data_IF_073008566973
#
_entry.id   IF_073008566973
#
_cell.length_a   1.000
_cell.length_b   1.000
_cell.length_c   1.000
_cell.angle_alpha   90.00
_cell.angle_beta   90.00
_cell.angle_gamma   90.00
#
_symmetry.space_group_name_H-M   'P 1'
#
loop_
_entity.id
_entity.type
_entity.pdbx_description
1 polymer ?
#
# COMPACT_ATOMS: atom_id res chain seq x y z
N UNK A 1 5.45 -18.73 -5.06
CA UNK A 1 5.86 -17.89 -6.47
C UNK A 1 5.36 -17.84 -7.66
N UNK A 2 5.22 -17.08 -8.21
CA UNK A 2 4.34 -16.80 -9.81
C UNK A 2 4.95 -15.90 -10.78
N UNK A 3 5.17 -16.67 -11.71
CA UNK A 3 6.11 -16.14 -12.34
C UNK A 3 5.19 -15.39 -13.76
N UNK A 4 4.75 -14.36 -14.03
CA UNK A 4 4.02 -13.75 -14.88
C UNK A 4 5.04 -12.96 -15.86
N UNK A 5 4.37 -13.18 -16.99
CA UNK A 5 5.47 -12.06 -17.96
C UNK A 5 7.30 -12.09 -17.57
N UNK A 6 7.68 -12.93 -17.05
CA UNK A 6 9.55 -12.98 -16.27
C UNK A 6 9.40 -12.64 -15.40
N UNK A 7 8.56 -11.89 -14.79
CA UNK A 7 8.60 -11.43 -13.42
C UNK A 7 8.19 -12.78 -12.17
N UNK A 8 9.00 -12.66 -11.38
CA UNK A 8 8.36 -14.19 -10.39
C UNK A 8 7.56 -13.02 -9.38
N UNK A 9 6.65 -13.10 -8.99
CA UNK A 9 5.37 -12.76 -7.63
C UNK A 9 5.48 -13.56 -6.90
N UNK A 10 5.65 -13.39 -5.25
CA UNK A 10 5.31 -13.84 -3.92
C UNK A 10 3.54 -13.38 -4.02
N UNK A 11 2.44 -14.25 -4.29
CA UNK A 11 1.43 -14.50 -3.79
C UNK A 11 0.65 -15.44 -3.62
N UNK A 12 -0.52 -15.13 -2.20
CA UNK A 12 -0.57 -15.86 -1.70
C UNK A 12 -2.71 -15.13 -1.56
N UNK A 13 -3.20 -16.41 -1.51
CA UNK A 13 -4.73 -16.40 -2.07
C UNK A 13 -5.15 -17.18 -1.12
N UNK A 14 -6.47 -16.50 -0.40
CA UNK A 14 -6.80 -17.63 1.08
C UNK A 14 -8.77 -16.87 0.96
N UNK A 15 -9.72 -18.33 1.37
CA UNK A 15 -10.84 -18.08 1.53
C UNK A 15 -11.31 -17.75 -0.11
N UNK A 16 -12.63 -18.37 0.18
CA UNK A 16 -13.52 -17.72 -1.15
C UNK A 16 -14.58 -16.66 -1.29
N UNK A 17 -15.48 -16.24 -2.47
CA UNK A 17 -16.56 -15.53 -2.42
C UNK A 17 -15.71 -14.37 -3.80
N UNK A 18 -16.43 -13.11 -3.31
CA UNK A 18 -15.57 -11.91 -3.94
C UNK A 18 -14.22 -11.76 -3.69
N UNK A 19 -13.48 -11.02 -4.63
CA UNK A 19 -12.24 -10.76 -4.73
C UNK A 19 -12.22 -9.97 -3.79
N UNK A 20 -11.39 -9.51 -3.02
CA UNK A 20 -10.39 -8.76 -1.93
C UNK A 20 -8.73 -8.89 -2.54
N UNK A 21 -8.41 -7.83 -3.23
CA UNK A 21 -6.55 -7.50 -3.24
C UNK A 21 -6.36 -6.54 -1.86
N UNK A 22 -5.11 -7.02 -1.19
CA UNK A 22 -4.65 -6.31 -0.37
C UNK A 22 -3.31 -5.93 -0.92
N UNK A 23 -3.20 -4.17 -0.87
CA UNK A 23 -1.59 -3.88 -1.43
C UNK A 23 -1.36 -3.05 -0.63
N UNK A 24 0.18 -3.59 0.15
CA UNK A 24 0.86 -2.93 1.26
C UNK A 24 1.49 -1.86 0.53
N UNK A 25 1.98 -1.15 1.43
CA UNK A 25 2.65 0.41 1.52
C UNK A 25 4.09 -0.34 0.70
N UNK A 26 5.05 1.23 0.88
CA UNK A 26 6.27 1.24 1.34
C UNK A 26 7.08 0.51 2.72
N UNK A 27 7.87 -0.15 2.45
CA UNK A 27 8.92 -0.04 4.11
C UNK A 27 8.18 -1.61 4.64
N UNK A 28 7.11 -2.02 3.87
CA UNK A 28 6.31 -3.53 4.01
C UNK A 28 6.31 -4.30 2.71
N UNK A 29 5.43 -5.48 3.32
CA UNK A 29 5.27 -6.43 2.25
C UNK A 29 3.64 -7.17 2.77
N UNK A 30 3.63 -8.08 2.00
CA UNK A 30 1.87 -9.11 2.14
C UNK A 30 1.83 -9.41 3.43
N UNK A 31 2.95 -9.32 4.31
CA UNK A 31 2.83 -9.74 5.81
C UNK A 31 2.37 -9.18 6.81
N UNK A 32 2.32 -7.73 6.32
CA UNK A 32 1.67 -6.46 7.03
C UNK A 32 0.02 -6.93 7.20
N UNK A 33 -0.49 -7.61 6.14
CA UNK A 33 -1.79 -7.81 6.62
C UNK A 33 -2.23 -9.04 7.27
N UNK A 34 -1.03 -9.80 7.98
CA UNK A 34 -1.46 -11.27 8.13
C UNK A 34 -2.57 -10.76 9.58
N UNK A 35 -2.65 -9.83 10.60
CA UNK A 35 -3.82 -9.97 11.16
C UNK A 35 -5.08 -9.92 10.86
N UNK A 36 -5.05 -9.66 9.49
CA UNK A 36 -6.55 -9.47 8.35
C UNK A 36 -6.88 -10.65 8.14
N UNK A 37 -5.91 -11.51 6.94
CA UNK A 37 -6.12 -12.55 6.45
C UNK A 37 -7.47 -13.50 6.44
N UNK A 38 -7.26 -14.04 7.59
CA UNK A 38 -8.08 -15.31 8.51
C UNK A 38 -9.38 -14.41 8.58
N UNK A 39 -9.74 -13.53 9.16
CA UNK A 39 -11.34 -12.91 9.32
C UNK A 39 -11.60 -12.84 7.70
N UNK A 40 -10.60 -11.59 7.21
CA UNK A 40 -11.43 -11.49 5.62
C UNK A 40 -11.88 -12.72 4.89
N UNK A 41 -10.69 -13.99 4.81
CA UNK A 41 -10.78 -14.81 4.45
C UNK A 41 -12.32 -16.14 4.35
N UNK A 42 -12.81 -15.25 5.53
CA UNK A 42 -14.51 -15.83 5.78
C UNK A 42 -15.40 -15.59 5.14
N UNK A 43 -15.21 -14.73 4.10
CA UNK A 43 -16.38 -14.20 3.04
C UNK A 43 -15.32 -13.80 1.77
N UNK A 44 -14.61 -13.43 2.07
CA UNK A 44 -13.77 -13.01 0.30
C UNK A 44 -12.48 -14.24 -0.09
N UNK A 45 -12.15 -13.90 -1.78
CA UNK A 45 -11.40 -14.65 -1.70
C UNK A 45 -10.23 -13.45 -1.95
N UNK A 46 -9.46 -13.45 -0.58
CA UNK A 46 -8.16 -12.64 -0.47
C UNK A 46 -6.90 -13.19 -1.09
N UNK A 47 -6.91 -11.94 -1.91
CA UNK A 47 -5.54 -12.31 -2.42
C UNK A 47 -4.76 -10.83 -2.17
N UNK A 48 -3.70 -11.44 -1.79
CA UNK A 48 -2.19 -10.61 -1.30
C UNK A 48 -1.07 -10.66 -1.78
N UNK A 49 0.02 -10.05 -2.38
CA UNK A 49 0.72 -10.01 -2.68
C UNK A 49 1.85 -9.02 -2.47
N UNK A 50 3.32 -9.44 -2.48
CA UNK A 50 4.62 -8.38 -2.60
C UNK A 50 5.21 -7.87 -3.60
N UNK A 51 4.67 -6.74 -3.35
CA UNK A 51 4.35 -6.06 -5.13
C UNK A 51 5.99 -6.19 -5.57
N UNK A 52 6.26 -5.58 -6.73
CA UNK A 52 7.79 -5.60 -7.61
C UNK A 52 8.65 -5.01 -6.76
N UNK A 53 9.82 -5.40 -6.27
CA UNK A 53 10.87 -4.92 -5.50
C UNK A 53 10.82 -4.58 -4.10
N UNK A 54 9.71 -5.07 -3.48
CA UNK A 54 9.55 -5.96 -2.41
C UNK A 54 9.33 -7.29 -1.84
N UNK A 55 9.11 -7.53 -0.61
CA UNK A 55 9.50 -8.93 0.22
C UNK A 55 10.23 -9.59 -0.66
N UNK A 56 9.40 -10.84 -0.98
CA UNK A 56 9.52 -12.20 -2.16
C UNK A 56 10.22 -12.22 -3.78
N UNK A 57 9.11 -10.86 -4.24
CA UNK A 57 9.15 -10.39 -5.50
C UNK A 57 10.43 -10.08 -6.23
N UNK A 58 10.27 -10.61 -7.38
CA UNK A 58 11.76 -9.88 -8.04
C UNK A 58 12.10 -8.28 -7.71
N UNK A 59 13.25 -8.19 -8.02
CA UNK A 59 13.72 -6.70 -8.10
C UNK A 59 13.62 -6.00 -8.73
N UNK A 60 13.26 -4.69 -8.97
CA UNK A 60 13.26 -3.83 -10.33
C UNK A 60 14.35 -3.77 -11.28
N UNK A 61 14.43 -4.38 -12.23
CA UNK A 61 15.29 -3.97 -13.02
C UNK A 61 15.47 -3.85 -14.77
N UNK A 62 14.07 -3.53 -15.05
CA UNK A 62 13.24 -3.10 -16.05
C UNK A 62 12.26 -2.14 -16.00
N UNK A 63 11.81 -1.32 -16.50
CA UNK A 63 10.76 -0.04 -16.44
C UNK A 63 9.58 -0.71 -16.46
N UNK A 64 8.46 -0.25 -15.45
CA UNK A 64 7.24 -1.00 -15.09
C UNK A 64 6.62 -0.14 -14.44
N UNK A 65 4.99 -0.38 -14.08
CA UNK A 65 4.52 0.31 -13.55
C UNK A 65 3.40 -0.55 -12.61
N UNK A 66 3.13 -0.36 -11.20
CA UNK A 66 2.22 -0.83 -10.08
C UNK A 66 0.92 -1.40 -10.54
N UNK A 67 0.41 -0.55 -11.33
CA UNK A 67 -0.58 -0.68 -11.64
C UNK A 67 -1.17 -1.56 -12.54
N UNK A 68 0.08 -1.70 -13.30
CA UNK A 68 0.07 -3.04 -14.82
C UNK A 68 0.60 -4.08 -14.26
N UNK A 69 1.39 -4.06 -12.98
CA UNK A 69 1.62 -5.46 -12.32
C UNK A 69 0.34 -6.17 -11.22
N UNK A 70 -0.29 -5.26 -11.16
CA UNK A 70 -2.00 -5.36 -10.21
C UNK A 70 -2.85 -5.91 -11.50
N UNK A 71 -2.91 -5.44 -12.39
CA UNK A 71 -3.88 -5.76 -13.66
C UNK A 71 -3.30 -7.46 -14.32
N UNK A 72 -1.79 -7.57 -14.27
CA UNK A 72 -1.07 -8.65 -14.59
C UNK A 72 -1.11 -9.84 -13.68
N UNK A 73 -1.51 -9.65 -12.35
CA UNK A 73 -1.36 -10.54 -11.40
C UNK A 73 -3.04 -10.97 -11.36
N UNK A 74 -3.41 -10.22 -11.63
CA UNK A 74 -5.48 -10.49 -11.35
C UNK A 74 -5.72 -11.22 -12.45
N UNK A 75 -5.22 -11.29 -13.94
CA UNK A 75 -5.50 -11.56 -14.94
C UNK A 75 -4.50 -13.32 -15.00
N UNK A 76 -3.87 -13.38 -14.15
CA UNK A 76 -2.87 -14.62 -14.10
C UNK A 76 -3.57 -15.28 -12.91
N UNK A 77 -4.50 -14.89 -12.12
CA UNK A 77 -5.45 -15.48 -11.28
C UNK A 77 -6.63 -15.83 -11.95
N UNK A 78 -7.23 -15.57 -13.34
CA UNK A 78 -8.52 -15.09 -13.80
C UNK A 78 -9.42 -14.35 -13.02
N UNK A 79 -9.14 -13.78 -12.39
CA UNK A 79 -10.25 -12.02 -11.93
C UNK A 79 -10.24 -11.30 -12.48
N UNK A 80 -11.96 -11.07 -12.99
CA UNK A 80 -12.25 -9.85 -13.81
C UNK A 80 -12.23 -8.63 -13.08
N UNK A 81 -13.06 -9.14 -11.65
CA UNK A 81 -12.85 -7.50 -11.15
C UNK A 81 -12.54 -7.72 -9.52
N UNK A 82 -12.52 -7.07 -8.67
CA UNK A 82 -11.95 -6.88 -7.20
C UNK A 82 -12.62 -5.80 -6.36
N UNK A 83 -12.17 -5.53 -5.35
CA UNK A 83 -12.32 -4.79 -4.30
C UNK A 83 -10.66 -4.44 -3.71
N UNK A 84 -10.24 -3.45 -3.82
CA UNK A 84 -9.10 -3.25 -3.56
C UNK A 84 -9.38 -2.24 -1.99
N UNK A 85 -8.03 -2.77 -1.09
CA UNK A 85 -7.14 -2.35 0.10
C UNK A 85 -6.04 -1.87 0.11
N UNK A 86 -5.98 -0.75 0.26
CA UNK A 86 -4.47 -0.37 -0.40
C UNK A 86 -4.24 0.43 0.51
N UNK A 87 -2.50 0.28 1.17
CA UNK A 87 -1.92 1.09 2.44
C UNK A 87 -1.10 1.78 1.31
N UNK A 88 -1.10 3.56 2.12
CA UNK A 88 0.15 4.15 1.69
C UNK A 88 0.69 4.47 0.03
N UNK A 89 1.46 3.82 -0.26
CA UNK A 89 1.68 3.63 -1.74
C UNK A 89 1.45 2.69 -2.68
N UNK A 90 1.20 1.51 -1.87
CA UNK A 90 0.04 0.72 -2.69
C UNK A 90 -1.46 1.65 -2.78
N UNK A 91 -2.05 2.38 -1.59
CA UNK A 91 -3.07 3.67 -2.49
C UNK A 91 -2.79 3.53 -3.72
N UNK A 92 -1.52 4.73 -4.28
CA UNK A 92 -1.10 5.42 -5.35
C UNK A 92 -1.22 4.02 -6.74
N UNK A 93 -1.00 3.03 -6.36
CA UNK A 93 -0.69 1.59 -7.02
C UNK A 93 -2.36 1.78 -7.65
N UNK A 94 -3.10 1.32 -6.62
CA UNK A 94 -4.85 1.15 -6.50
C UNK A 94 -5.50 2.41 -7.32
N UNK A 95 -5.30 3.70 -7.10
CA UNK A 95 -6.06 4.57 -7.90
C UNK A 95 -5.11 4.98 -9.26
N UNK A 96 -4.04 4.28 -9.68
CA UNK A 96 -3.45 4.62 -10.83
C UNK A 96 -4.74 3.02 -11.61
N UNK A 97 -4.44 2.40 -11.16
CA UNK A 97 -5.26 0.75 -11.63
C UNK A 97 -7.16 1.60 -11.58
N UNK A 98 -7.38 2.42 -10.54
CA UNK A 98 -9.07 2.54 -10.71
C UNK A 98 -9.11 3.28 -12.03
N UNK A 99 -8.37 4.35 -11.71
CA UNK A 99 -8.16 5.10 -13.77
C UNK A 99 -7.77 4.56 -14.76
N UNK A 100 -7.20 3.96 -15.03
CA UNK A 100 -6.79 2.85 -16.08
C UNK A 100 -7.85 1.42 -16.65
N UNK A 101 -8.18 1.04 -15.83
CA UNK A 101 -9.15 -0.10 -15.66
C UNK A 101 -10.32 0.21 -15.05
N UNK A 102 -11.09 0.99 -15.10
CA UNK A 102 -12.30 1.06 -14.29
C UNK A 102 -13.37 0.18 -13.68
N UNK A 103 -13.64 -0.33 -14.94
CA UNK A 103 -14.45 -2.06 -14.80
C UNK A 103 -14.21 -3.10 -14.23
N UNK A 104 -12.66 -3.30 -13.85
CA UNK A 104 -12.09 -3.91 -12.52
C UNK A 104 -11.81 -4.27 -11.21
N UNK A 105 -12.51 -2.82 -11.20
CA UNK A 105 -12.77 -2.04 -9.02
C UNK A 105 -13.93 -2.48 -9.41
N UNK A 106 -14.29 -2.98 -7.92
CA UNK A 106 -15.63 -3.21 -7.11
C UNK A 106 -15.59 -1.59 -6.03
N UNK A 107 -14.72 -2.03 -4.69
CA UNK A 107 -14.86 -0.65 -4.40
C UNK A 107 -13.33 -0.43 -3.99
N UNK A 108 -13.17 1.02 -3.62
CA UNK A 108 -11.68 0.99 -3.24
C UNK A 108 -11.72 1.54 -1.49
N UNK A 109 -10.76 0.57 -0.73
CA UNK A 109 -10.35 1.00 0.11
C UNK A 109 -8.97 2.02 0.53
N UNK A 110 -8.98 2.91 0.71
CA UNK A 110 -7.84 3.80 0.58
C UNK A 110 -7.39 4.32 2.00
N UNK A 111 -6.09 3.84 2.28
CA UNK A 111 -5.47 3.69 3.83
C UNK A 111 -4.56 4.43 3.94
N UNK A 112 -3.90 5.72 4.45
CA UNK A 112 -3.32 6.51 4.44
C UNK A 112 -2.75 7.14 3.11
N UNK A 113 -3.25 6.85 1.99
CA UNK A 113 -2.80 7.00 0.86
C UNK A 113 -2.18 7.97 0.21
N UNK A 114 -0.94 7.36 -0.89
CA UNK A 114 0.12 8.03 -1.83
C UNK A 114 -1.14 8.40 -2.70
N UNK A 115 -0.68 9.18 -3.64
CA UNK A 115 -1.39 9.84 -5.31
C UNK A 115 -0.14 10.04 -5.78
N UNK A 116 0.02 9.62 -7.21
CA UNK A 116 0.72 10.33 -8.49
C UNK A 116 0.20 11.20 -8.97
N UNK A 117 1.60 11.72 -8.88
CA UNK A 117 1.41 13.80 -9.12
C UNK A 117 1.12 14.57 -7.88
N UNK A 118 1.05 13.83 -6.70
CA UNK A 118 1.09 14.88 -5.38
C UNK A 118 2.71 15.98 -5.27
N UNK A 119 2.45 16.66 -4.89
CA UNK A 119 3.60 17.04 -4.70
C UNK A 119 4.34 17.05 -3.44
N UNK A 120 5.02 16.19 -3.27
CA UNK A 120 5.85 15.83 -1.92
C UNK A 120 7.04 16.54 -1.45
N UNK A 121 6.79 16.50 0.05
CA UNK A 121 7.81 17.99 0.53
C UNK A 121 9.26 16.88 -0.03
N UNK A 122 10.00 18.26 -0.13
CA UNK A 122 11.29 18.11 -0.36
C UNK A 122 12.04 17.32 0.78
N UNK A 123 12.31 17.46 1.92
CA UNK A 123 12.43 16.78 2.88
C UNK A 123 11.83 15.33 3.32
N UNK A 124 11.04 15.03 2.39
CA UNK A 124 10.44 13.29 2.78
C UNK A 124 11.34 12.90 1.46
N UNK A 125 11.68 13.60 0.38
CA UNK A 125 12.37 12.68 -0.27
C UNK A 125 13.71 12.50 -0.39
N UNK A 126 14.12 13.94 0.41
CA UNK A 126 15.59 13.73 0.91
C UNK A 126 15.73 12.75 1.91
N UNK A 127 15.06 12.47 3.09
CA UNK A 127 15.18 11.49 4.01
C UNK A 127 15.00 9.87 3.22
N UNK A 128 13.83 9.64 2.74
CA UNK A 128 13.70 8.45 1.71
C UNK A 128 15.26 7.95 0.94
N UNK A 129 15.95 8.81 -0.09
CA UNK A 129 16.93 9.07 -0.57
C UNK A 129 18.26 8.41 0.36
N UNK A 130 18.11 9.58 1.74
CA UNK A 130 19.33 9.16 2.60
C UNK A 130 19.25 7.87 3.34
N UNK A 131 18.24 7.05 3.40
CA UNK A 131 17.35 5.80 3.76
C UNK A 131 18.03 4.79 2.81
N UNK A 132 17.31 5.11 1.57
CA UNK A 132 18.25 3.99 0.18
C UNK A 132 19.43 4.24 0.34
N UNK A 133 20.38 5.13 0.41
CA UNK A 133 21.86 5.14 0.35
C UNK A 133 22.73 4.74 1.81
N UNK A 134 22.05 4.85 2.77
CA UNK A 134 22.06 3.95 3.75
C UNK A 134 22.46 2.19 3.69
N UNK A 135 21.40 2.04 3.70
CA UNK A 135 20.67 0.49 3.10
C UNK A 135 22.10 -0.36 2.48
N UNK A 136 22.42 1.14 1.39
CA UNK A 136 23.39 0.41 0.31
C UNK A 136 25.25 0.47 0.68
N UNK A 137 25.17 1.30 1.74
CA UNK A 137 26.21 1.08 2.02
C UNK A 137 27.00 0.87 3.45
N UNK A 138 25.66 0.63 4.07
CA UNK A 138 25.94 -0.05 5.36
C UNK A 138 25.24 -1.58 5.82
N UNK A 139 24.19 -1.72 4.85
CA UNK A 139 23.35 -3.01 4.69
C UNK A 139 22.30 -2.87 5.65
N UNK A 140 21.22 -3.87 5.39
CA UNK A 140 19.43 -3.19 5.78
C UNK A 140 19.48 -3.34 7.33
N UNK A 141 20.20 -4.12 7.82
CA UNK A 141 20.06 -4.79 9.34
C UNK A 141 20.38 -3.27 10.25
N UNK A 142 21.58 -2.74 9.96
CA UNK A 142 22.57 -1.40 10.33
C UNK A 142 21.28 -0.12 10.21
N UNK A 143 20.91 -0.04 8.94
CA UNK A 143 20.04 0.94 8.06
C UNK A 143 18.51 1.21 9.39
N UNK A 144 18.19 -0.48 9.16
CA UNK A 144 16.65 -0.71 9.89
C UNK A 144 16.88 0.35 11.23
N UNK A 145 17.98 -0.16 12.21
CA UNK A 145 18.11 0.69 13.54
C UNK A 145 18.43 1.93 13.52
N UNK A 146 18.94 2.73 12.64
CA UNK A 146 19.23 3.91 11.77
C UNK A 146 17.84 4.75 11.66
N UNK A 147 16.70 3.54 11.19
CA UNK A 147 15.32 4.50 10.72
C UNK A 147 14.61 4.61 11.76
N UNK A 148 14.45 2.87 12.32
CA UNK A 148 13.91 2.94 14.07
C UNK A 148 13.64 4.53 15.28
N UNK A 149 15.48 5.08 14.80
CA UNK A 149 15.83 5.87 15.91
C UNK A 149 15.21 7.40 15.71
N UNK A 150 15.37 7.33 13.91
CA UNK A 150 15.40 8.57 13.28
C UNK A 150 13.77 9.48 13.73
N UNK A 151 14.02 10.60 14.31
CA UNK A 151 12.11 10.83 14.64
C UNK A 151 11.72 11.76 13.38
N UNK A 152 12.13 12.23 12.60
CA UNK A 152 11.67 12.15 10.78
C UNK A 152 10.35 11.21 10.92
N UNK A 153 10.96 9.48 11.00
CA UNK A 153 10.14 8.55 10.47
C UNK A 153 8.98 8.39 11.75
N UNK A 154 9.26 8.83 12.83
CA UNK A 154 8.15 8.28 13.64
C UNK A 154 6.90 8.04 13.67
N UNK A 155 6.35 8.67 12.19
CA UNK A 155 4.62 8.67 12.41
C UNK A 155 4.74 7.34 12.09
N UNK A 156 5.76 7.30 11.12
CA UNK A 156 5.81 5.67 10.81
C UNK A 156 5.87 4.46 11.42
N UNK A 157 7.04 4.47 12.19
CA UNK A 157 7.41 3.47 13.76
C UNK A 157 6.13 3.48 14.38
N UNK A 158 5.79 2.45 14.35
CA UNK A 158 4.61 2.48 16.11
C UNK A 158 5.34 2.18 16.94
N UNK A 159 4.84 2.78 18.02
CA UNK A 159 5.31 3.84 19.51
C UNK A 159 5.21 2.44 20.52
N UNK A 160 4.24 1.19 20.08
CA UNK A 160 4.27 -0.01 20.53
C UNK A 160 5.22 -0.76 20.40
N UNK A 161 6.07 -1.44 21.39
CA UNK A 161 7.67 -2.04 21.26
C UNK A 161 7.01 -3.36 20.42
N UNK A 162 5.85 -4.16 20.47
CA UNK A 162 6.09 -5.67 19.48
C UNK A 162 5.59 -5.22 17.79
N UNK A 163 5.03 -3.82 17.97
CA UNK A 163 4.46 -3.62 16.88
C UNK A 163 6.07 -2.88 16.14
N UNK A 164 6.68 -2.21 16.88
CA UNK A 164 8.03 -1.78 16.16
C UNK A 164 8.64 -2.71 15.91
N UNK A 165 9.02 -3.77 16.72
CA UNK A 165 9.39 -5.26 16.31
C UNK A 165 9.02 -5.41 15.14
N UNK A 166 7.82 -5.87 14.65
CA UNK A 166 7.00 -6.46 13.89
C UNK A 166 7.40 -5.43 12.59
N UNK A 167 7.26 -3.77 12.44
CA UNK A 167 7.47 -3.12 11.67
C UNK A 167 9.09 -3.44 11.20
N UNK A 168 9.80 -3.19 11.96
CA UNK A 168 11.63 -3.67 11.89
C UNK A 168 11.94 -5.29 10.68
N UNK A 169 10.76 -5.97 11.25
CA UNK A 169 10.83 -7.36 10.64
C UNK A 169 10.30 -7.15 9.18
N UNK A 170 9.51 -6.23 9.16
CA UNK A 170 8.25 -6.04 7.75
C UNK A 170 9.73 -4.69 6.64
N UNK A 171 10.69 -4.26 7.20
CA UNK A 171 11.44 -3.31 6.45
C UNK A 171 12.74 -3.83 6.43
N UNK A 172 12.94 -4.81 7.09
CA UNK A 172 14.20 -5.90 6.70
C UNK A 172 13.99 -6.22 5.72
N UNK A 173 12.81 -7.37 5.76
CA UNK A 173 12.33 -7.79 4.59
C UNK A 173 12.61 -7.60 3.25
N UNK A 174 12.67 -6.10 3.00
CA UNK A 174 12.89 -5.26 2.13
C UNK A 174 14.10 -5.28 1.28
N UNK A 175 14.71 -5.93 1.45
CA UNK A 175 16.36 -5.73 0.65
C UNK A 175 16.41 -5.78 -0.57
N UNK A 176 15.35 -6.49 -1.45
CA UNK A 176 15.36 -6.66 -2.72
C UNK A 176 15.13 -5.04 -3.33
N UNK A 177 14.36 -4.34 -2.33
CA UNK A 177 13.83 -2.88 -3.02
C UNK A 177 15.27 -2.19 -3.53
N UNK A 178 16.06 -2.43 -2.30
CA UNK A 178 17.26 -1.45 -2.32
C UNK A 178 18.49 -1.99 -3.53
N UNK A 179 18.28 -3.17 -3.71
CA UNK A 179 19.31 -3.82 -4.84
C UNK A 179 18.49 -3.32 -5.98
N UNK A 180 17.52 -3.13 -6.54
CA UNK A 180 16.65 -2.78 -7.62
C UNK A 180 17.25 -1.31 -8.39
N UNK A 181 15.85 -1.00 -9.04
CA UNK A 181 16.14 0.69 -9.27
C UNK A 181 14.85 1.14 -9.52
N UNK A 182 14.14 1.11 -8.49
CA UNK A 182 12.61 2.03 -8.04
C UNK A 182 13.22 3.33 -9.33
N UNK A 183 13.80 4.15 -10.12
CA UNK A 183 13.68 4.90 -11.00
C UNK A 183 13.00 4.36 -12.17
N UNK A 184 13.09 3.13 -12.30
CA UNK A 184 12.61 2.69 -13.48
C UNK A 184 10.77 2.50 -13.43
N UNK A 185 10.14 2.65 -12.17
CA UNK A 185 9.06 2.63 -12.35
C UNK A 185 8.28 4.30 -12.81
N UNK A 186 7.03 3.31 -13.24
CA UNK A 186 6.45 4.53 -14.49
C UNK A 186 5.14 4.57 -14.21
N UNK A 187 4.35 5.70 -12.96
CA UNK A 187 3.18 6.02 -13.06
C UNK A 187 2.05 5.82 -14.11
N UNK A 188 1.22 5.67 -13.73
CA UNK A 188 -0.07 6.52 -14.76
C UNK A 188 0.37 7.80 -15.28
N UNK A 189 0.02 7.71 -16.36
CA UNK A 189 -0.14 9.34 -16.91
C UNK A 189 -1.40 10.02 -17.96
N UNK A 190 -2.09 10.81 -18.09
CA UNK A 190 -1.88 12.08 -16.81
C UNK A 190 -1.60 11.52 -15.26
N UNK A 191 -0.98 12.35 -14.07
CA UNK A 191 -1.03 12.17 -12.98
C UNK A 191 -2.05 11.69 -12.76
N UNK A 192 -2.47 11.19 -11.25
CA UNK A 192 -3.91 10.85 -10.72
C UNK A 192 -4.47 11.95 -9.50
N UNK A 193 -3.55 12.62 -9.84
CA UNK A 193 -3.52 13.91 -8.57
C UNK A 193 -4.62 14.48 -9.31
N UNK A 194 -4.58 14.77 -10.26
CA UNK A 194 -5.55 16.19 -11.25
C UNK A 194 -7.01 15.30 -11.37
N UNK A 195 -7.03 13.60 -11.51
CA UNK A 195 -8.07 13.34 -12.21
C UNK A 195 -8.91 12.36 -11.11
N UNK A 196 -8.42 12.66 -9.79
CA UNK A 196 -9.00 11.72 -8.46
C UNK A 196 -10.87 12.18 -8.96
N UNK A 197 -11.28 12.79 -9.31
CA UNK A 197 -12.54 12.51 -9.72
C UNK A 197 -13.29 12.19 -10.87
N UNK A 198 -12.46 11.64 -12.02
CA UNK A 198 -12.85 10.44 -12.45
C UNK A 198 -13.74 9.11 -12.54
N UNK A 199 -12.53 9.19 -10.94
CA UNK A 199 -13.10 7.83 -9.95
C UNK A 199 -14.51 7.63 -9.58
N UNK A 200 -15.42 6.87 -9.82
CA UNK A 200 -16.54 6.64 -9.65
C UNK A 200 -17.30 5.65 -8.38
N UNK A 201 -16.33 4.98 -8.49
CA UNK A 201 -16.29 3.95 -7.41
C UNK A 201 -16.85 4.24 -5.87
N UNK A 202 -17.20 3.47 -5.44
CA UNK A 202 -17.40 3.57 -3.95
C UNK A 202 -15.72 3.11 -3.10
N UNK A 203 -15.99 4.44 -2.46
CA UNK A 203 -14.39 4.65 -1.61
C UNK A 203 -14.38 5.02 -0.24
N UNK A 204 -13.79 4.26 0.06
CA UNK A 204 -13.31 4.42 1.84
C UNK A 204 -12.24 4.99 2.04
N UNK A 205 -11.62 6.42 2.09
CA UNK A 205 -10.79 6.89 2.82
C UNK A 205 -9.99 6.72 3.91
N UNK A 206 -9.89 6.19 4.87
CA UNK A 206 -8.90 6.02 6.18
C UNK A 206 -7.66 6.87 6.50
N UNK A 207 -7.85 8.00 7.12
CA UNK A 207 -6.76 8.67 7.57
C UNK A 207 -6.35 8.05 9.24
N UNK A 208 -5.24 8.14 9.60
CA UNK A 208 -4.38 7.66 10.42
C UNK A 208 -4.12 9.01 11.48
N UNK A 209 -4.47 9.33 12.48
CA UNK A 209 -5.07 10.42 13.87
C UNK A 209 -3.74 11.26 13.84
N UNK A 210 -2.68 9.94 14.37
CA UNK A 210 -0.65 10.63 14.22
C UNK A 210 -0.03 10.48 13.25
N UNK A 211 -0.70 10.20 11.70
CA UNK A 211 0.03 10.75 10.64
C UNK A 211 0.80 12.18 10.28
N UNK A 212 1.05 12.34 9.30
CA UNK A 212 2.23 13.54 8.96
C UNK A 212 1.38 14.37 8.94
N UNK A 213 1.31 15.58 8.99
CA UNK A 213 0.51 16.53 8.31
C UNK A 213 0.49 16.39 6.70
N UNK A 214 1.59 16.26 6.12
CA UNK A 214 1.19 16.08 4.27
C UNK A 214 0.18 14.71 4.63
N UNK A 215 0.64 13.93 4.93
CA UNK A 215 -0.36 12.30 4.36
C UNK A 215 -1.83 12.92 5.23
N UNK A 216 -2.17 13.49 5.91
CA UNK A 216 -3.03 13.80 6.56
C UNK A 216 -3.86 14.53 5.17
N UNK A 217 -3.21 15.69 4.75
CA UNK A 217 -3.48 16.30 3.61
C UNK A 217 -3.94 16.17 2.24
N UNK A 218 -3.22 14.87 2.09
CA UNK A 218 -3.38 13.81 0.94
C UNK A 218 -4.73 12.74 1.15
N UNK A 219 -4.82 12.65 2.08
CA UNK A 219 -6.10 11.94 2.95
C UNK A 219 -7.33 12.82 2.57
N UNK A 220 -7.13 13.93 3.10
CA UNK A 220 -8.83 14.87 3.20
C UNK A 220 -8.86 15.11 1.23
N UNK A 221 -7.63 15.17 0.58
CA UNK A 221 -7.38 15.86 -0.44
C UNK A 221 -8.24 14.51 -1.39
N UNK A 222 -7.91 13.47 -1.29
CA UNK A 222 -8.58 11.92 -1.86
C UNK A 222 -9.75 12.45 -1.91
N UNK A 223 -10.52 12.09 -0.47
CA UNK A 223 -11.72 12.41 0.15
C UNK A 223 -12.52 13.66 -0.93
N UNK A 224 -12.15 15.00 -0.54
CA UNK A 224 -12.78 15.71 -1.41
C UNK A 224 -12.81 15.98 -3.25
N UNK A 225 -11.74 14.68 -3.86
CA UNK A 225 -12.03 15.05 -5.13
C UNK A 225 -12.32 13.84 -5.25
N UNK A 226 -12.94 12.52 -4.87
CA UNK A 226 -13.51 11.28 -5.25
C UNK A 226 -15.22 11.33 -4.70
N UNK A 227 -16.17 11.41 -5.78
CA UNK A 227 -17.23 11.84 -5.77
C UNK A 227 -17.46 10.76 -4.58
N UNK A 228 -17.64 9.86 -4.91
CA UNK A 228 -18.37 8.27 -4.38
C UNK A 228 -17.64 7.96 -2.82
N UNK A 229 -16.82 8.98 -2.16
CA UNK A 229 -16.21 8.73 -1.40
C UNK A 229 -16.52 8.82 0.33
N UNK A 230 -16.36 8.11 1.25
CA UNK A 230 -16.59 7.96 2.53
C UNK A 230 -14.98 8.39 3.66
N UNK A 231 -15.21 9.06 4.42
CA UNK A 231 -14.22 9.33 4.89
C UNK A 231 -13.79 8.86 6.55
N UNK A 232 -12.96 8.20 7.24
CA UNK A 232 -13.17 8.03 8.23
C UNK A 232 -11.25 8.13 9.16
N UNK A 233 -11.72 8.54 10.10
CA UNK A 233 -10.17 8.65 11.13
C UNK A 233 -9.62 7.82 11.72
N UNK A 234 -9.00 7.07 12.15
CA UNK A 234 -8.89 5.90 13.25
C UNK A 234 -7.11 7.19 14.29
N UNK A 235 -7.81 7.62 15.52
CA UNK A 235 -7.26 8.80 16.21
C UNK A 235 -6.26 8.66 16.76
N UNK A 236 -6.17 7.24 17.39
CA UNK A 236 -4.87 7.18 17.82
C UNK A 236 -3.76 5.89 17.42
N UNK A 237 -3.54 5.85 16.17
CA UNK A 237 -3.03 5.40 15.02
C UNK A 237 -1.63 5.91 14.44
N UNK A 238 -0.38 5.87 14.19
CA UNK A 238 0.38 6.29 13.20
C UNK A 238 0.01 5.90 11.57
N UNK A 239 1.17 5.76 10.96
CA UNK A 239 0.88 5.55 9.63
C UNK A 239 0.27 4.15 9.51
N UNK A 240 0.45 3.36 9.90
CA UNK A 240 -0.19 1.62 9.66
C UNK A 240 -1.19 1.32 10.92
N UNK A 241 -2.78 1.85 10.42
CA UNK A 241 -3.78 1.82 10.95
C UNK A 241 -3.54 0.42 11.61
N UNK A 242 -3.69 -0.44 10.52
CA UNK A 242 -3.80 -1.59 10.22
C UNK A 242 -2.97 -2.81 10.95
N UNK A 243 -1.85 -2.05 12.23
CA UNK A 243 -1.38 -3.25 12.63
C UNK A 243 -1.77 -2.04 13.72
N UNK A 244 -2.18 -1.00 14.18
CA UNK A 244 -2.01 -0.60 15.11
C UNK A 244 -3.23 -0.20 15.94
N UNK A 245 -4.19 -0.32 15.22
CA UNK A 245 -5.34 -0.67 15.59
C UNK A 245 -6.39 -1.76 14.57
N UNK A 246 -5.49 -2.74 14.60
CA UNK A 246 -6.40 -3.99 14.00
C UNK A 246 -7.69 -4.36 14.28
N UNK A 247 -8.22 -4.40 15.69
CA UNK A 247 -9.17 -4.70 15.84
C UNK A 247 -10.74 -3.62 14.76
N UNK A 248 -10.56 -2.19 15.48
CA UNK A 248 -11.24 -1.09 14.54
C UNK A 248 -10.87 -1.36 12.87
N UNK A 249 -9.73 -1.13 12.64
CA UNK A 249 -9.58 -1.20 11.41
C UNK A 249 -10.30 -2.29 10.43
N UNK A 250 -10.45 -3.51 11.03
CA UNK A 250 -10.89 -5.15 10.03
C UNK A 250 -12.49 -4.36 10.30
N UNK A 251 -13.25 -4.29 11.21
CA UNK A 251 -14.38 -3.69 11.52
C UNK A 251 -14.71 -2.50 10.24
N UNK A 252 -14.34 -1.81 10.21
CA UNK A 252 -14.41 -0.47 9.27
C UNK A 252 -14.86 -0.98 7.92
N UNK A 253 -13.56 -2.10 7.60
CA UNK A 253 -13.44 -2.43 6.13
C UNK A 253 -14.54 -3.52 5.87
N UNK A 254 -15.05 -4.31 6.55
CA UNK A 254 -16.08 -5.30 6.74
C UNK A 254 -17.33 -4.45 6.54
N UNK A 255 -17.49 -3.12 7.32
CA UNK A 255 -18.96 -2.56 7.05
C UNK A 255 -18.99 -1.81 6.02
N UNK A 256 -17.82 -1.30 5.53
CA UNK A 256 -17.56 -0.75 4.20
C UNK A 256 -17.94 -1.83 2.69
N UNK A 257 -17.35 -3.01 2.86
CA UNK A 257 -17.46 -3.81 2.15
C UNK A 257 -18.77 -4.10 1.81
N UNK A 258 -19.49 -4.37 2.89
CA UNK A 258 -20.87 -4.83 2.93
C UNK A 258 -22.14 -3.74 3.08
N UNK A 259 -21.65 -2.37 2.44
CA UNK A 259 -22.52 -1.60 1.62
C UNK A 259 -23.05 -1.72 0.52
N UNK A 260 -24.11 -1.60 0.20
CA UNK A 260 -24.64 -2.02 -1.21
C UNK A 260 -24.21 -0.78 -2.31
#
# INVERSE_FOLDING_TARGET
MHNIQGVNFNIEVQGAGEPLVLLHGGYSNLKVWDLHVERLAQAYQVIRYDQRGYGQSDAITTPFSYYQDLKSVLDHLGITRASLVASSFGGSAAIDFALAYPDRVSKLILVAPSVNGAKYPLRLSWEGMKDFLRVRRVGINKAAEHFMKNSFWHYLVPQDQTLRAQFKELYVSNEVFYQGKPNLHRPLMPPAYSRLNEISHPTLVMEAGLDSPFNKQICSYVHKNIPASEFVQLRQCGHYPHLEQPAEFIELIIEFLNKD
#
